data_IF_913593208691
#
_entry.id   IF_913593208691
#
_cell.length_a   1.000
_cell.length_b   1.000
_cell.length_c   1.000
_cell.angle_alpha   90.00
_cell.angle_beta   90.00
_cell.angle_gamma   90.00
#
_symmetry.space_group_name_H-M   'P 1'
#
loop_
_entity.id
_entity.type
_entity.pdbx_description
1 polymer ?
#
# COMPACT_ATOMS: atom_id res chain seq x y z
N UNK A 1 8.33 -1.53 -7.86
CA UNK A 1 7.67 -1.77 -8.66
C UNK A 1 7.50 -2.55 -10.38
N UNK A 2 7.29 -3.62 -10.61
CA UNK A 2 6.87 -4.46 -11.68
C UNK A 2 6.82 -3.70 -13.25
N UNK A 3 6.17 -4.01 -14.36
CA UNK A 3 5.98 -3.05 -15.25
C UNK A 3 4.05 -3.09 -15.45
N UNK A 4 4.01 -1.73 -16.16
CA UNK A 4 2.32 -1.34 -16.10
C UNK A 4 1.40 -2.31 -16.52
N UNK A 5 2.07 -3.76 -17.11
CA UNK A 5 0.86 -4.85 -17.46
C UNK A 5 0.31 -5.29 -16.25
N UNK A 6 1.07 -5.43 -14.96
CA UNK A 6 0.52 -6.07 -13.60
C UNK A 6 -0.26 -5.13 -13.32
N UNK A 7 -1.24 -5.76 -12.14
CA UNK A 7 -2.27 -5.30 -11.60
C UNK A 7 -1.74 -3.70 -10.47
N UNK A 8 -0.40 -3.56 -10.17
CA UNK A 8 -0.13 -2.51 -9.44
C UNK A 8 0.16 -1.36 -10.47
N UNK A 9 0.88 -1.57 -11.76
CA UNK A 9 0.74 -0.45 -12.90
C UNK A 9 -0.24 -0.24 -13.22
N UNK A 10 -1.50 -0.96 -13.65
CA UNK A 10 -2.71 -0.60 -13.69
C UNK A 10 -3.90 0.53 -12.32
N UNK A 11 -3.19 -0.03 -11.37
CA UNK A 11 -3.75 0.72 -10.00
C UNK A 11 -3.18 2.40 -10.00
N UNK A 12 -1.89 2.22 -10.31
CA UNK A 12 -0.98 3.30 -10.20
C UNK A 12 -1.68 4.37 -11.30
N UNK A 13 -2.14 4.10 -12.50
CA UNK A 13 -2.61 4.78 -13.83
C UNK A 13 -3.87 4.97 -13.09
N UNK A 14 -4.60 4.00 -12.54
CA UNK A 14 -5.62 4.83 -12.42
C UNK A 14 -6.02 5.95 -11.00
N UNK A 15 -5.24 5.59 -10.36
CA UNK A 15 -5.13 6.36 -9.09
C UNK A 15 -4.60 8.01 -9.83
N UNK A 16 -4.06 7.98 -10.43
CA UNK A 16 -2.94 9.10 -11.47
C UNK A 16 -4.60 9.82 -12.39
N UNK A 17 -5.31 8.93 -12.86
CA UNK A 17 -6.47 9.61 -13.62
C UNK A 17 -7.45 9.99 -12.48
N UNK A 18 -7.73 9.46 -11.35
CA UNK A 18 -8.60 9.77 -10.85
C UNK A 18 -8.34 11.16 -9.27
N UNK A 19 -7.01 11.17 -9.06
CA UNK A 19 -6.40 12.20 -8.32
C UNK A 19 -6.90 13.36 -9.19
N UNK A 20 -5.82 13.43 -10.47
CA UNK A 20 -6.10 14.57 -11.24
C UNK A 20 -7.40 15.00 -12.00
N UNK A 21 -8.26 14.31 -11.98
CA UNK A 21 -9.74 14.58 -12.23
C UNK A 21 -10.67 15.32 -10.98
N UNK A 22 -10.49 14.29 -10.07
CA UNK A 22 -11.08 14.76 -8.55
C UNK A 22 -10.02 16.32 -8.19
N UNK A 23 -9.27 16.61 -8.36
CA UNK A 23 -8.80 17.93 -8.13
C UNK A 23 -8.99 18.70 -8.67
N UNK A 24 -9.77 18.54 -10.07
CA UNK A 24 -9.40 19.45 -11.56
C UNK A 24 -8.43 20.08 -12.06
N UNK A 25 -7.13 19.08 -12.04
CA UNK A 25 -5.86 19.35 -11.94
C UNK A 25 -4.92 20.34 -11.04
N UNK A 26 -5.40 20.15 -10.50
CA UNK A 26 -4.79 21.26 -8.94
C UNK A 26 -3.58 19.63 -8.12
N UNK A 27 -3.80 18.42 -7.88
CA UNK A 27 -2.75 17.49 -8.14
C UNK A 27 -2.23 17.38 -8.83
N UNK A 28 -1.03 16.68 -9.56
CA UNK A 28 -0.41 16.22 -10.55
C UNK A 28 0.30 14.40 -9.87
N UNK A 29 0.36 13.71 -10.40
CA UNK A 29 0.58 12.60 -9.92
C UNK A 29 1.78 12.13 -10.87
N UNK A 30 2.99 11.74 -10.44
CA UNK A 30 3.95 11.22 -11.40
C UNK A 30 3.98 9.40 -10.38
N UNK A 31 4.41 9.03 -11.72
CA UNK A 31 4.48 7.75 -11.45
C UNK A 31 5.56 6.99 -11.82
N UNK A 32 6.70 6.13 -10.77
CA UNK A 32 7.72 5.95 -10.65
C UNK A 32 7.53 4.59 -10.74
N UNK A 33 8.77 3.41 -11.87
CA UNK A 33 8.28 2.14 -12.00
C UNK A 33 9.82 1.75 -11.87
N UNK A 34 9.77 0.41 -11.65
CA UNK A 34 10.84 -0.19 -12.06
C UNK A 34 12.09 -0.53 -10.78
N UNK A 35 11.76 0.11 -9.27
CA UNK A 35 12.27 0.10 -8.63
C UNK A 35 13.58 1.74 -8.45
N UNK A 36 13.39 2.81 -9.53
CA UNK A 36 14.04 3.84 -9.72
C UNK A 36 14.13 4.55 -7.98
N UNK A 37 12.97 4.58 -7.60
CA UNK A 37 13.14 4.84 -5.99
C UNK A 37 13.62 3.85 -4.94
N UNK A 38 14.44 3.01 -5.35
CA UNK A 38 15.01 1.99 -4.27
C UNK A 38 13.75 0.50 -3.90
N UNK A 39 13.92 0.35 -2.86
CA UNK A 39 12.84 -1.41 -2.30
C UNK A 39 11.59 -0.38 -1.01
N UNK A 40 10.88 -1.12 -1.11
CA UNK A 40 9.62 -1.25 -0.06
C UNK A 40 9.98 -0.81 1.04
N UNK A 41 11.21 -1.08 1.56
CA UNK A 41 11.78 -0.19 2.74
C UNK A 41 12.20 1.14 2.92
N UNK A 42 12.53 1.77 1.25
CA UNK A 42 13.30 2.84 1.02
C UNK A 42 11.75 3.90 1.11
N UNK A 43 10.52 3.14 0.34
CA UNK A 43 9.54 4.09 0.21
C UNK A 43 8.63 4.47 1.62
N UNK A 44 8.72 3.32 2.68
CA UNK A 44 8.22 3.63 3.83
C UNK A 44 9.21 5.11 4.55
N UNK A 45 10.53 4.79 4.07
CA UNK A 45 11.14 6.20 4.86
C UNK A 45 10.99 7.49 4.13
N UNK A 46 10.48 6.68 2.83
CA UNK A 46 10.27 8.33 2.09
C UNK A 46 8.91 8.73 2.37
N UNK A 47 8.31 8.12 2.52
CA UNK A 47 6.83 8.29 3.22
C UNK A 47 6.90 9.32 4.77
N UNK A 48 7.46 8.70 5.47
CA UNK A 48 7.70 9.29 6.71
C UNK A 48 8.68 10.54 6.75
N UNK A 49 9.51 10.70 5.68
CA UNK A 49 10.45 12.00 5.26
C UNK A 49 9.29 12.88 4.67
N UNK A 50 8.41 12.82 4.55
CA UNK A 50 7.46 13.63 3.31
C UNK A 50 8.38 13.45 1.60
N UNK A 51 9.28 12.74 1.37
CA UNK A 51 9.73 12.75 0.14
C UNK A 51 9.32 11.98 -0.92
N UNK A 52 8.03 11.24 -0.20
CA UNK A 52 7.30 10.57 -1.15
C UNK A 52 6.01 10.94 -0.44
N UNK A 53 4.99 10.56 -1.65
CA UNK A 53 3.32 11.47 -1.13
C UNK A 53 2.70 10.06 -0.82
N UNK A 54 2.61 9.02 -1.77
CA UNK A 54 2.14 7.52 -1.88
C UNK A 54 2.94 6.61 -2.21
N UNK A 55 2.79 6.06 -1.92
CA UNK A 55 3.39 4.06 -2.37
C UNK A 55 2.25 3.32 -1.76
N UNK A 56 2.57 2.13 -2.86
CA UNK A 56 1.36 0.67 -2.12
C UNK A 56 2.76 0.33 -1.81
N UNK A 57 2.67 -1.01 -0.29
CA UNK A 57 3.80 -1.34 0.04
C UNK A 57 3.36 -3.11 0.70
N UNK A 58 3.82 -4.04 0.83
CA UNK A 58 3.23 -5.34 1.05
C UNK A 58 3.21 -5.15 3.19
N UNK A 59 2.25 -5.16 3.35
CA UNK A 59 2.20 -5.29 5.21
C UNK A 59 3.22 -5.64 5.84
N UNK A 60 3.80 -6.66 5.34
CA UNK A 60 5.09 -7.17 6.04
C UNK A 60 6.16 -6.43 6.15
N UNK A 61 6.34 -5.66 5.09
CA UNK A 61 7.80 -4.52 4.92
C UNK A 61 7.32 -3.59 5.98
N UNK A 62 5.98 -2.99 6.59
CA UNK A 62 6.13 -2.61 7.76
C UNK A 62 6.10 -2.91 8.68
N UNK A 63 6.51 -4.30 9.23
CA UNK A 63 6.82 -4.96 10.30
C UNK A 63 7.76 -4.47 10.85
N UNK A 64 9.35 -3.90 9.82
CA UNK A 64 10.49 -2.97 10.86
C UNK A 64 9.79 -2.19 12.02
N UNK A 65 8.56 -1.39 11.43
CA UNK A 65 8.22 -0.34 12.63
C UNK A 65 7.41 -0.96 13.60
N UNK A 66 6.13 -1.86 12.80
CA UNK A 66 5.14 -2.48 14.10
C UNK A 66 4.71 -4.04 14.02
N UNK A 67 6.10 -5.03 14.65
CA UNK A 67 6.20 -6.02 14.70
C UNK A 67 4.62 -6.94 14.43
N UNK A 68 3.62 -6.37 15.36
CA UNK A 68 2.77 -6.78 15.07
C UNK A 68 1.95 -7.44 14.10
N UNK A 69 2.21 -6.51 12.93
CA UNK A 69 2.04 -6.72 11.89
C UNK A 69 2.36 -7.70 10.98
N UNK A 70 3.50 -8.37 11.37
CA UNK A 70 4.02 -10.05 10.79
C UNK A 70 2.88 -10.52 11.28
N UNK A 71 1.45 -10.83 11.73
CA UNK A 71 0.41 -11.80 12.17
C UNK A 71 -0.03 -12.08 10.87
N UNK A 72 -0.38 -10.94 9.85
CA UNK A 72 -1.06 -10.93 8.83
C UNK A 72 -0.60 -11.77 7.69
N UNK A 73 0.61 -11.98 7.63
CA UNK A 73 1.44 -12.85 6.59
C UNK A 73 1.55 -14.21 6.93
N UNK A 74 1.31 -14.60 8.36
CA UNK A 74 1.26 -15.67 8.76
C UNK A 74 0.89 -17.34 7.57
N UNK A 75 1.24 -17.75 7.67
CA UNK A 75 0.61 -19.24 6.58
C UNK A 75 -0.59 -19.52 6.69
N UNK A 76 -1.63 -20.12 6.19
CA UNK A 76 -3.00 -20.47 6.67
C UNK A 76 -3.71 -19.57 7.40
N UNK A 77 -3.21 -18.63 7.52
CA UNK A 77 -4.52 -17.45 8.44
C UNK A 77 -5.60 -17.37 7.93
N UNK A 78 -5.59 -17.06 6.53
CA UNK A 78 -6.87 -16.90 5.65
C UNK A 78 -7.05 -18.33 5.03
N UNK A 79 -8.46 -18.22 4.82
CA UNK A 79 -8.80 -19.85 4.91
C UNK A 79 -9.11 -19.56 2.97
N UNK A 80 -9.65 -18.29 2.79
CA UNK A 80 -9.45 -18.44 1.19
C UNK A 80 -9.27 -16.54 0.40
N UNK A 81 -9.40 -16.14 -0.45
CA UNK A 81 -8.92 -14.95 -0.74
C UNK A 81 -9.98 -14.03 -0.25
N UNK A 82 -11.66 -13.99 -0.35
CA UNK A 82 -12.67 -13.38 0.09
C UNK A 82 -12.61 -13.34 1.44
N UNK A 83 -12.16 -14.38 1.94
CA UNK A 83 -11.78 -14.21 3.68
C UNK A 83 -10.90 -13.07 4.00
N UNK A 84 -9.99 -13.02 3.52
CA UNK A 84 -8.66 -12.22 3.42
C UNK A 84 -8.96 -10.65 3.76
N UNK A 85 -9.69 -10.80 1.98
CA UNK A 85 -10.74 -9.03 1.96
C UNK A 85 -11.09 -8.80 2.69
N UNK A 86 -12.25 -9.55 3.23
CA UNK A 86 -13.29 -9.28 4.34
C UNK A 86 -12.95 -9.12 5.67
N UNK A 87 -11.53 -10.27 6.08
CA UNK A 87 -11.08 -9.25 7.24
C UNK A 87 -10.31 -8.24 7.63
N UNK A 88 -9.37 -7.70 6.48
CA UNK A 88 -8.72 -6.40 6.34
C UNK A 88 -9.67 -5.17 5.88
N UNK A 89 -10.83 -5.35 5.30
CA UNK A 89 -11.71 -4.34 5.33
C UNK A 89 -12.83 -4.42 6.22
N UNK A 90 -12.40 -4.96 7.17
CA UNK A 90 -13.64 -5.02 8.13
C UNK A 90 -12.83 -5.45 9.35
N UNK A 91 -13.36 -6.38 9.81
CA UNK A 91 -12.45 -6.31 11.67
C UNK A 91 -10.95 -6.08 11.82
N UNK A 92 -10.18 -6.30 11.16
CA UNK A 92 -8.39 -5.74 11.40
C UNK A 92 -8.33 -4.66 10.64
N UNK A 93 -9.45 -3.67 9.96
CA UNK A 93 -9.14 -2.68 9.25
C UNK A 93 -8.68 -1.28 10.36
N UNK A 94 -9.28 -1.36 10.97
CA UNK A 94 -9.09 0.34 11.91
C UNK A 94 -7.86 -0.46 13.25
N UNK A 95 -7.89 -1.61 13.44
CA UNK A 95 -6.70 -1.78 13.86
C UNK A 95 -5.34 -1.49 13.36
N UNK A 96 -5.23 -2.02 11.78
CA UNK A 96 -4.37 -2.16 10.99
C UNK A 96 -4.16 -0.52 11.39
N UNK A 97 -4.62 0.26 10.84
CA UNK A 97 -4.83 1.53 10.86
C UNK A 97 -4.45 2.72 11.66
N UNK A 98 -5.07 2.11 12.99
CA UNK A 98 -4.30 2.72 14.66
C UNK A 98 -2.50 2.38 14.38
N UNK A 99 -2.31 1.28 14.03
CA UNK A 99 -0.93 0.55 13.87
C UNK A 99 -0.08 1.66 13.36
N UNK A 100 -0.11 1.53 12.07
CA UNK A 100 0.27 1.88 10.98
C UNK A 100 0.34 3.71 11.11
N UNK A 101 -0.47 4.11 11.26
CA UNK A 101 -0.66 5.60 11.37
C UNK A 101 -0.05 6.48 12.34
N UNK A 102 0.41 5.84 13.63
CA UNK A 102 1.10 6.22 14.74
C UNK A 102 2.52 6.30 14.20
N UNK A 103 3.29 5.93 12.92
CA UNK A 103 4.39 5.82 12.26
C UNK A 103 4.50 7.04 11.40
N UNK A 104 3.80 7.58 11.36
CA UNK A 104 3.72 9.19 10.94
C UNK A 104 3.34 9.12 9.10
N UNK A 105 2.28 7.97 8.92
CA UNK A 105 2.16 7.79 7.50
C UNK A 105 0.22 7.71 8.05
N UNK A 106 -0.19 7.46 6.61
CA UNK A 106 -2.05 7.67 6.46
C UNK A 106 -2.09 6.21 5.78
N UNK A 107 -2.74 5.08 6.41
CA UNK A 107 -3.12 3.97 5.39
C UNK A 107 -4.73 4.51 4.83
N UNK A 108 -4.49 4.49 3.21
CA UNK A 108 -5.47 4.79 2.57
C UNK A 108 -6.53 3.56 1.90
N UNK A 109 -5.80 2.86 1.96
CA UNK A 109 -6.60 1.17 1.47
C UNK A 109 -6.40 0.03 1.63
N UNK A 110 -6.40 -1.12 1.45
CA UNK A 110 -5.72 -2.50 1.19
C UNK A 110 -6.55 -2.71 -0.06
N UNK A 111 -5.14 -2.84 -1.23
CA UNK A 111 -5.59 -3.49 -2.28
C UNK A 111 -4.83 -5.06 -2.32
N UNK A 112 -5.06 -5.84 -3.59
CA UNK A 112 -4.62 -7.35 -3.43
C UNK A 112 -3.83 -7.17 -4.95
N UNK A 113 -2.24 -7.71 -4.34
CA UNK A 113 -2.17 -7.82 -5.41
C UNK A 113 -2.03 -9.80 -5.61
N UNK A 114 -3.26 -9.65 -6.48
CA UNK A 114 -3.57 -11.23 -6.88
C UNK A 114 -2.44 -12.47 -7.07
N UNK A 115 -2.90 -13.91 -6.36
CA UNK A 115 -2.17 -14.66 -6.27
C UNK A 115 -1.33 -15.02 -7.40
N UNK A 116 0.41 -14.42 -6.87
CA UNK A 116 1.45 -15.57 -7.73
C UNK A 116 1.50 -16.94 -7.32
#
# INVERSE_FOLDING_TARGET
MQPPEQSEGLLAIKFKELVEEKTDGAAKVEIYFRSELGGQKDYIEGLRMGTLEVTWVTIGFFSSYEPMLNIFELPFLYTSREHAFWMVNGPLNEMIKERVEKHGVKLLAFFEVGSR
#
